data_IF_602244305919
#
_entry.id   IF_602244305919
#
_cell.length_a   1.000
_cell.length_b   1.000
_cell.length_c   1.000
_cell.angle_alpha   90.00
_cell.angle_beta   90.00
_cell.angle_gamma   90.00
#
_symmetry.space_group_name_H-M   'P 1'
#
loop_
_entity.id
_entity.type
_entity.pdbx_description
1 polymer ?
#
# COMPACT_ATOMS: atom_id res chain seq x y z
N UNK A 1 21.75 21.92 46.67
CA UNK A 1 20.30 21.08 47.41
C UNK A 1 19.05 21.74 46.35
N UNK A 2 18.68 20.59 45.45
CA UNK A 2 17.50 19.64 46.18
C UNK A 2 16.21 20.59 46.66
N UNK A 3 15.01 20.04 46.29
CA UNK A 3 14.67 19.23 44.99
C UNK A 3 13.07 19.75 45.10
N UNK A 4 12.78 19.29 43.91
CA UNK A 4 10.97 19.05 43.55
C UNK A 4 11.06 19.49 41.42
N UNK A 5 11.46 17.90 41.20
CA UNK A 5 11.01 17.40 39.75
C UNK A 5 9.71 17.51 40.26
N UNK A 6 8.82 17.58 39.50
CA UNK A 6 7.01 17.33 39.01
C UNK A 6 7.86 16.22 37.69
N UNK A 7 7.29 15.19 38.33
CA UNK A 7 7.56 14.26 36.91
C UNK A 7 6.11 14.19 35.63
N UNK A 8 6.94 15.06 35.12
CA UNK A 8 5.39 15.29 34.12
C UNK A 8 5.64 14.29 33.02
N UNK A 9 5.32 12.77 33.12
CA UNK A 9 5.36 11.69 32.15
C UNK A 9 3.80 12.16 31.32
N UNK A 10 4.58 12.58 30.42
CA UNK A 10 4.03 12.58 28.78
C UNK A 10 3.30 10.91 28.53
N UNK A 11 1.83 11.13 28.53
CA UNK A 11 1.53 9.71 28.20
C UNK A 11 1.79 9.54 26.79
N UNK A 12 2.77 8.21 27.02
CA UNK A 12 3.19 7.36 25.69
C UNK A 12 1.83 6.56 25.30
N UNK A 13 0.78 7.26 24.45
CA UNK A 13 -0.22 6.94 23.51
C UNK A 13 0.28 6.19 22.51
N UNK A 14 1.12 5.09 22.62
CA UNK A 14 1.92 4.39 21.77
C UNK A 14 1.16 2.73 22.19
N UNK A 15 -0.27 2.90 21.86
CA UNK A 15 -0.81 1.59 21.63
C UNK A 15 -0.53 0.54 20.56
N UNK A 16 0.06 -0.87 20.72
CA UNK A 16 0.61 -1.59 19.83
C UNK A 16 -0.44 -1.34 18.71
N UNK A 17 -0.10 -1.84 17.20
CA UNK A 17 -1.76 -2.01 16.92
C UNK A 17 -2.22 -3.49 17.10
N UNK A 18 -1.50 -4.58 17.71
CA UNK A 18 -2.30 -5.94 18.02
C UNK A 18 -3.06 -5.60 19.45
N UNK A 19 -3.00 -4.59 20.56
CA UNK A 19 -3.72 -3.96 21.39
C UNK A 19 -5.18 -3.56 20.89
N UNK A 20 -5.25 -2.75 19.85
CA UNK A 20 -6.51 -2.61 19.57
C UNK A 20 -7.64 -3.53 18.83
N UNK A 21 -8.87 -3.08 19.36
CA UNK A 21 -9.87 -4.50 19.04
C UNK A 21 -9.63 -4.30 17.36
N UNK A 22 -9.85 -5.60 17.02
CA UNK A 22 -9.74 -5.91 15.56
C UNK A 22 -11.05 -7.04 15.62
N UNK A 23 -12.10 -6.35 15.15
CA UNK A 23 -13.63 -6.85 15.10
C UNK A 23 -13.78 -8.61 14.47
N UNK A 24 -12.79 -8.33 13.07
CA UNK A 24 -12.44 -9.70 11.72
C UNK A 24 -12.01 -11.41 13.02
N UNK A 25 -11.32 -10.81 14.19
CA UNK A 25 -11.17 -11.89 14.93
C UNK A 25 -12.24 -12.27 15.84
N UNK A 26 -13.38 -11.90 15.85
CA UNK A 26 -14.68 -12.73 16.21
C UNK A 26 -14.64 -13.87 15.47
N UNK A 27 -15.12 -13.91 14.08
CA UNK A 27 -15.15 -15.34 13.48
C UNK A 27 -14.44 -15.47 12.86
N UNK A 28 -12.73 -15.29 13.02
CA UNK A 28 -11.72 -16.05 12.45
C UNK A 28 -11.34 -17.48 13.57
N UNK A 29 -12.03 -17.83 14.05
CA UNK A 29 -11.96 -18.90 14.55
C UNK A 29 -11.93 -20.53 13.71
N UNK A 30 -12.67 -19.68 12.70
CA UNK A 30 -13.02 -20.56 11.56
C UNK A 30 -11.90 -20.96 10.34
N UNK A 31 -11.13 -20.69 10.55
CA UNK A 31 -9.58 -21.15 10.38
C UNK A 31 -8.73 -21.86 10.95
N UNK A 32 -9.27 -22.55 12.49
CA UNK A 32 -9.30 -23.71 13.15
C UNK A 32 -9.98 -24.56 13.07
N UNK A 33 -10.91 -24.74 12.10
CA UNK A 33 -11.75 -25.98 11.10
C UNK A 33 -10.72 -27.03 10.61
N UNK A 34 -10.80 -28.59 10.53
CA UNK A 34 -9.81 -29.02 9.82
C UNK A 34 -10.04 -28.42 8.11
N UNK A 35 -10.79 -27.82 7.78
CA UNK A 35 -11.32 -27.43 6.40
C UNK A 35 -10.37 -26.39 5.73
N UNK A 36 -9.94 -25.67 6.97
CA UNK A 36 -8.36 -25.08 7.54
C UNK A 36 -6.77 -25.86 7.23
N UNK A 37 -6.82 -26.91 7.26
CA UNK A 37 -5.66 -27.63 7.49
C UNK A 37 -5.26 -28.12 6.19
N UNK A 38 -6.48 -28.32 5.10
CA UNK A 38 -6.25 -28.90 3.91
C UNK A 38 -5.48 -27.78 2.76
N UNK A 39 -5.36 -26.17 3.39
CA UNK A 39 -4.54 -25.14 2.15
C UNK A 39 -3.09 -25.75 2.72
N UNK A 40 -2.66 -26.17 3.66
CA UNK A 40 -1.23 -26.91 3.57
C UNK A 40 -0.81 -27.74 2.93
N UNK A 41 -1.39 -28.96 2.56
CA UNK A 41 -1.39 -29.92 1.69
C UNK A 41 -0.91 -29.89 0.70
N UNK A 42 -1.29 -28.43 0.03
CA UNK A 42 -1.84 -28.41 -1.88
C UNK A 42 0.16 -27.88 -2.38
N UNK A 43 1.24 -27.90 -1.57
CA UNK A 43 2.51 -28.15 -1.68
C UNK A 43 3.16 -29.40 -2.72
N UNK A 44 2.06 -30.40 -2.68
CA UNK A 44 2.45 -31.14 -3.03
C UNK A 44 1.88 -31.51 -4.82
N UNK A 45 0.83 -30.30 -5.23
CA UNK A 45 -0.11 -30.41 -6.46
C UNK A 45 1.48 -30.00 -7.18
N UNK A 46 0.65 -30.46 -8.63
CA UNK A 46 2.23 -30.31 -9.87
C UNK A 46 1.71 -28.75 -9.86
N UNK A 47 3.17 -28.18 -10.43
CA UNK A 47 4.02 -26.89 -10.89
C UNK A 47 2.56 -26.19 -11.22
N UNK A 48 1.79 -26.77 -12.17
CA UNK A 48 0.82 -25.84 -12.98
C UNK A 48 -0.48 -25.57 -12.77
N UNK A 49 -0.75 -26.88 -11.15
CA UNK A 49 -1.80 -26.38 -10.62
C UNK A 49 -1.14 -25.44 -9.29
N UNK A 50 -0.19 -25.52 -8.76
CA UNK A 50 0.34 -24.91 -7.62
C UNK A 50 0.07 -23.11 -7.94
N UNK A 51 0.49 -22.65 -8.60
CA UNK A 51 0.91 -21.26 -9.38
C UNK A 51 -0.37 -20.48 -9.87
N UNK A 52 -1.24 -21.40 -10.18
CA UNK A 52 -2.80 -20.85 -10.58
C UNK A 52 -3.52 -20.85 -9.15
N UNK A 53 -2.98 -21.63 -8.36
CA UNK A 53 -3.78 -21.70 -6.96
C UNK A 53 -3.45 -20.76 -6.26
N UNK A 54 -1.94 -20.21 -5.88
CA UNK A 54 -1.39 -19.64 -5.22
C UNK A 54 -1.89 -18.23 -5.57
N UNK A 55 -2.35 -17.42 -6.83
CA UNK A 55 -2.67 -16.84 -7.52
C UNK A 55 -3.96 -16.43 -7.01
N UNK A 56 -5.02 -17.68 -7.13
CA UNK A 56 -6.46 -17.49 -6.26
C UNK A 56 -5.88 -17.12 -5.09
N UNK A 57 -5.19 -17.73 -4.16
CA UNK A 57 -5.43 -16.63 -2.54
C UNK A 57 -4.95 -15.67 -2.21
N UNK A 58 -4.16 -14.92 -3.01
CA UNK A 58 -4.12 -13.79 -3.02
C UNK A 58 -4.66 -12.60 -3.48
N UNK A 59 -5.73 -13.15 -4.19
CA UNK A 59 -6.97 -12.32 -4.60
C UNK A 59 -8.02 -12.64 -3.79
N UNK A 60 -7.86 -13.54 -2.87
CA UNK A 60 -9.06 -14.13 -1.47
C UNK A 60 -10.14 -14.66 -1.93
N UNK A 61 -9.65 -15.49 -3.53
CA UNK A 61 -10.44 -16.73 -3.93
C UNK A 61 -10.45 -17.94 -2.75
N UNK A 62 -11.15 -19.10 -3.12
CA UNK A 62 -11.18 -20.03 -2.58
C UNK A 62 -11.94 -20.92 -3.36
N UNK A 63 -11.71 -22.59 -3.50
CA UNK A 63 -12.63 -23.22 -4.06
C UNK A 63 -14.07 -23.87 -3.11
N UNK A 64 -14.51 -23.87 -4.48
CA UNK A 64 -16.24 -23.50 -4.18
C UNK A 64 -16.92 -24.46 -3.07
N UNK A 65 -16.05 -25.34 -2.73
CA UNK A 65 -16.38 -26.36 -1.29
C UNK A 65 -15.81 -25.65 -0.37
N UNK A 66 -15.04 -24.76 -0.15
CA UNK A 66 -14.39 -23.94 0.85
C UNK A 66 -15.58 -22.45 1.18
N UNK A 67 -15.58 -21.92 -0.26
CA UNK A 67 -17.12 -20.75 -0.24
C UNK A 67 -18.25 -21.27 0.89
N UNK A 68 -18.11 -22.37 0.62
CA UNK A 68 -19.98 -23.15 0.84
C UNK A 68 -19.64 -23.09 2.40
N UNK A 69 -18.69 -23.93 2.75
CA UNK A 69 -18.09 -24.03 4.61
C UNK A 69 -18.50 -22.40 4.83
N UNK A 70 -18.09 -21.84 4.42
CA UNK A 70 -17.69 -20.13 4.75
C UNK A 70 -19.02 -18.93 5.03
N UNK A 71 -20.06 -19.48 3.99
CA UNK A 71 -21.44 -19.12 4.08
C UNK A 71 -21.68 -19.30 4.89
N UNK A 72 -21.80 -20.77 4.84
CA UNK A 72 -23.04 -21.33 5.81
C UNK A 72 -22.97 -20.90 7.48
N UNK A 73 -21.49 -20.56 7.79
CA UNK A 73 -20.84 -20.56 8.91
C UNK A 73 -21.48 -19.19 9.26
N UNK A 74 -20.93 -18.40 8.17
CA UNK A 74 -21.18 -16.73 8.82
C UNK A 74 -23.15 -16.46 8.63
N UNK A 75 -23.73 -17.52 8.19
CA UNK A 75 -24.94 -17.52 8.11
C UNK A 75 -25.44 -17.91 9.28
N UNK A 76 -24.90 -18.65 9.65
CA UNK A 76 -25.37 -19.34 11.71
C UNK A 76 -24.42 -18.31 12.76
N UNK A 77 -23.60 -17.61 12.41
CA UNK A 77 -23.30 -17.17 13.12
C UNK A 77 -23.49 -15.37 13.15
N UNK A 78 -24.50 -15.35 12.29
CA UNK A 78 -24.99 -13.19 12.22
C UNK A 78 -26.65 -13.45 11.76
N UNK A 79 -27.12 -14.56 11.49
CA UNK A 79 -28.81 -15.16 11.45
C UNK A 79 -28.55 -13.98 10.29
N UNK A 80 -28.06 -13.95 9.20
CA UNK A 80 -28.79 -12.78 8.55
C UNK A 80 -28.29 -11.33 8.41
N UNK A 81 -28.10 -11.27 9.57
CA UNK A 81 -27.47 -9.65 9.99
C UNK A 81 -26.07 -9.43 9.32
N UNK A 82 -25.52 -8.39 9.13
CA UNK A 82 -24.02 -8.04 9.15
C UNK A 82 -23.49 -8.47 10.19
N UNK A 83 -22.32 -8.83 10.01
CA UNK A 83 -21.15 -9.31 10.99
C UNK A 83 -20.68 -8.24 11.59
N UNK A 84 -20.60 -6.93 10.99
CA UNK A 84 -19.49 -5.72 11.81
C UNK A 84 -20.60 -4.79 10.96
N UNK A 85 -21.66 -3.79 12.04
CA UNK A 85 -22.30 -2.73 12.39
C UNK A 85 -21.05 -1.24 12.81
N UNK A 86 -20.11 -1.51 11.98
CA UNK A 86 -19.36 -0.15 12.15
C UNK A 86 -20.22 1.06 11.89
N UNK A 87 -20.78 2.31 13.02
CA UNK A 87 -21.02 3.09 12.87
C UNK A 87 -20.89 3.96 12.10
N UNK A 88 -21.92 4.53 10.85
CA UNK A 88 -22.41 5.35 9.72
C UNK A 88 -21.84 6.31 10.15
N UNK A 89 -22.82 6.66 10.88
CA UNK A 89 -23.17 8.33 11.04
C UNK A 89 -22.08 9.38 12.04
N UNK A 90 -20.69 8.47 11.95
CA UNK A 90 -20.09 9.38 13.16
C UNK A 90 -19.38 10.53 12.07
N UNK A 91 -18.89 10.52 10.54
CA UNK A 91 -18.50 11.09 9.89
C UNK A 91 -18.31 11.77 8.39
N UNK A 92 -20.25 10.92 7.92
CA UNK A 92 -20.45 11.64 6.53
C UNK A 92 -20.82 13.20 6.77
N UNK A 93 -20.00 13.88 6.06
CA UNK A 93 -20.34 15.35 5.80
C UNK A 93 -19.07 16.42 6.72
N UNK A 94 -18.32 15.53 7.58
CA UNK A 94 -16.75 16.66 7.65
C UNK A 94 -15.85 17.08 6.67
N UNK A 95 -15.51 17.95 6.44
CA UNK A 95 -14.17 18.21 5.96
C UNK A 95 -12.82 17.78 6.34
N UNK A 96 -11.62 17.04 6.15
CA UNK A 96 -11.23 16.39 6.37
C UNK A 96 -10.06 17.68 6.88
N UNK A 97 -9.92 18.85 6.32
CA UNK A 97 -9.08 20.00 6.97
C UNK A 97 -9.77 20.29 8.65
N UNK A 98 -11.28 20.46 8.84
CA UNK A 98 -12.09 20.20 9.89
C UNK A 98 -11.95 19.12 11.16
N UNK A 99 -11.52 17.84 10.33
CA UNK A 99 -11.45 17.25 11.21
C UNK A 99 -9.82 16.78 11.73
N UNK A 100 -9.02 17.78 10.84
CA UNK A 100 -7.43 17.60 11.66
C UNK A 100 -7.36 18.58 12.40
N UNK A 101 -8.38 19.83 12.41
CA UNK A 101 -8.24 20.80 13.50
C UNK A 101 -9.20 20.34 14.90
N UNK A 102 -10.50 19.08 14.40
CA UNK A 102 -10.60 18.65 15.81
C UNK A 102 -9.94 17.17 16.48
N UNK A 103 -9.27 16.77 15.69
CA UNK A 103 -7.82 15.91 16.31
C UNK A 103 -7.04 16.52 17.00
N UNK A 104 -6.70 17.74 16.58
CA UNK A 104 -5.36 18.66 17.37
C UNK A 104 -5.89 18.95 18.41
N UNK A 105 -6.73 19.78 18.66
CA UNK A 105 -7.80 20.05 19.56
C UNK A 105 -8.06 19.36 20.88
N UNK A 106 -8.39 18.02 20.56
CA UNK A 106 -8.34 16.71 21.29
C UNK A 106 -6.86 16.37 21.46
N UNK A 107 -5.82 16.38 20.98
CA UNK A 107 -4.39 16.52 21.37
C UNK A 107 -3.95 17.69 21.94
N UNK A 108 -4.26 18.21 23.56
CA UNK A 108 -4.13 19.00 24.31
C UNK A 108 -2.16 18.62 24.91
N UNK A 109 -1.50 18.49 24.08
CA UNK A 109 -0.03 18.12 24.65
C UNK A 109 1.02 18.85 23.21
N UNK A 110 0.75 19.09 21.95
CA UNK A 110 1.58 19.43 20.73
C UNK A 110 2.02 20.79 21.00
N UNK A 111 3.58 20.65 21.30
CA UNK A 111 4.23 22.02 21.48
C UNK A 111 3.77 23.09 20.56
N UNK A 112 3.47 24.63 20.56
CA UNK A 112 3.02 25.43 19.37
C UNK A 112 4.41 25.84 19.19
N UNK A 113 4.92 25.55 17.83
CA UNK A 113 5.56 26.25 16.67
C UNK A 113 4.67 27.92 16.66
N UNK A 114 5.02 28.25 17.54
CA UNK A 114 4.64 30.31 17.09
C UNK A 114 5.09 30.43 15.70
N UNK A 115 4.41 30.68 14.67
CA UNK A 115 4.15 31.37 13.21
C UNK A 115 4.05 32.57 14.02
N UNK A 116 4.25 33.93 13.04
CA UNK A 116 4.52 35.54 13.42
C UNK A 116 3.15 36.21 12.56
N UNK A 117 2.55 36.44 12.79
CA UNK A 117 1.55 37.51 12.28
C UNK A 117 1.44 37.86 11.26
N UNK A 118 0.50 37.79 9.98
CA UNK A 118 0.48 39.36 9.51
C UNK A 118 -0.80 39.17 8.22
N UNK A 119 -1.52 40.32 8.61
CA UNK A 119 -2.79 40.02 8.26
C UNK A 119 -2.80 40.39 6.53
N UNK A 120 -4.15 40.32 6.18
CA UNK A 120 -4.48 40.46 4.64
C UNK A 120 -5.83 39.73 4.35
N UNK A 121 -7.04 40.46 3.37
CA UNK A 121 -8.51 40.29 3.50
C UNK A 121 -8.33 38.89 2.23
N UNK A 122 -9.71 38.47 3.13
CA UNK A 122 -11.13 38.22 3.11
C UNK A 122 -12.19 38.89 1.74
N UNK A 123 -13.27 37.97 1.62
CA UNK A 123 -13.99 38.12 0.89
C UNK A 123 -14.81 37.03 -0.54
N UNK A 124 -15.69 36.59 -0.16
CA UNK A 124 -16.43 35.69 -1.74
C UNK A 124 -15.86 34.93 -1.75
N UNK A 125 -16.30 33.14 -2.60
CA UNK A 125 -18.11 33.12 -2.45
C UNK A 125 -18.12 31.37 -2.09
N UNK A 126 -18.95 30.97 -1.74
CA UNK A 126 -21.03 30.52 -2.01
C UNK A 126 -21.03 29.22 -3.03
N UNK A 127 -20.80 28.30 -2.43
CA UNK A 127 -21.88 26.99 -2.31
C UNK A 127 -22.52 26.48 -3.71
N UNK A 128 -22.90 25.51 -4.03
CA UNK A 128 -23.61 24.40 -4.66
C UNK A 128 -22.99 23.53 -6.02
N UNK A 129 -23.45 22.30 -6.11
CA UNK A 129 -24.06 21.04 -5.71
C UNK A 129 -23.22 19.67 -5.95
N UNK A 130 -24.31 18.91 -5.49
CA UNK A 130 -23.73 17.52 -5.32
C UNK A 130 -23.63 16.70 -6.97
N UNK A 131 -22.99 15.96 -6.75
CA UNK A 131 -23.30 14.44 -6.77
C UNK A 131 -22.29 13.36 -7.02
N UNK A 132 -22.55 12.14 -6.51
CA UNK A 132 -21.97 10.64 -6.21
C UNK A 132 -20.52 10.56 -7.39
N UNK A 133 -19.23 10.22 -6.54
CA UNK A 133 -19.19 8.63 -6.81
C UNK A 133 -18.43 8.38 -8.33
N UNK A 134 -17.34 7.43 -8.19
CA UNK A 134 -16.89 6.48 -7.61
C UNK A 134 -15.33 5.88 -7.35
N UNK A 135 -14.41 5.31 -6.61
CA UNK A 135 -13.29 4.41 -7.10
C UNK A 135 -12.20 5.05 -7.47
N UNK A 136 -11.37 4.00 -8.16
CA UNK A 136 -10.05 3.56 -7.95
C UNK A 136 -9.06 3.90 -9.36
N UNK A 137 -7.96 4.53 -9.47
CA UNK A 137 -6.46 4.50 -8.80
C UNK A 137 -6.07 6.05 -8.23
N UNK A 138 -5.11 6.43 -7.36
CA UNK A 138 -4.15 7.93 -7.69
C UNK A 138 -3.36 7.54 -8.97
N UNK A 139 -4.16 8.07 -10.30
CA UNK A 139 -4.20 7.42 -11.57
C UNK A 139 -5.25 8.92 -12.11
N UNK A 140 -4.39 9.50 -12.35
CA UNK A 140 -5.28 11.39 -12.88
C UNK A 140 -5.64 10.65 -14.33
N UNK A 141 -7.12 10.87 -14.81
CA UNK A 141 -7.98 10.94 -16.06
C UNK A 141 -7.42 12.48 -15.87
N UNK A 142 -6.63 12.73 -17.37
CA UNK A 142 -6.98 14.09 -18.62
C UNK A 142 -8.46 13.24 -18.85
N UNK A 143 -9.13 14.24 -19.57
CA UNK A 143 -10.38 13.27 -20.10
C UNK A 143 -10.55 12.28 -20.67
N UNK A 144 -11.65 11.38 -20.83
CA UNK A 144 -11.83 10.58 -21.64
C UNK A 144 -11.66 10.23 -22.73
N UNK A 145 -10.98 10.54 -23.68
CA UNK A 145 -10.58 10.13 -25.48
C UNK A 145 -10.51 8.90 -25.11
N UNK A 146 -11.56 8.27 -26.31
CA UNK A 146 -11.28 6.83 -26.60
C UNK A 146 -10.55 6.08 -27.03
N UNK A 147 -9.09 6.09 -26.38
CA UNK A 147 -7.69 5.09 -27.42
C UNK A 147 -6.35 5.04 -25.75
N UNK A 148 -6.54 3.60 -25.92
CA UNK A 148 -5.70 2.98 -25.15
C UNK A 148 -5.44 2.52 -23.64
N UNK A 149 -6.65 2.19 -23.33
CA UNK A 149 -7.04 1.75 -22.03
C UNK A 149 -5.95 0.69 -21.14
N UNK A 150 -5.58 2.00 -19.97
CA UNK A 150 -4.54 2.16 -19.02
C UNK A 150 -4.72 -0.11 -18.89
N UNK A 151 -3.37 -0.33 -18.79
CA UNK A 151 -2.88 -1.60 -18.11
C UNK A 151 -1.20 -1.62 -17.93
N UNK A 152 -1.48 -2.01 -16.46
CA UNK A 152 0.28 -2.47 -15.95
C UNK A 152 0.14 -3.66 -15.32
N UNK A 153 1.47 -4.02 -14.51
CA UNK A 153 1.43 -5.49 -14.08
C UNK A 153 2.45 -4.54 -12.16
N UNK A 154 2.03 -4.73 -11.59
CA UNK A 154 2.52 -4.50 -9.62
C UNK A 154 3.58 -6.31 -10.01
N UNK A 155 4.61 -6.28 -9.77
CA UNK A 155 5.26 -7.28 -9.24
C UNK A 155 6.08 -7.50 -7.97
N UNK A 156 5.97 -8.13 -7.03
CA UNK A 156 6.02 -7.79 -5.72
C UNK A 156 7.22 -9.10 -5.38
N UNK A 157 8.62 -8.61 -4.86
CA UNK A 157 9.46 -9.67 -4.99
C UNK A 157 10.15 -9.33 -3.41
N UNK A 158 10.95 -10.18 -2.83
CA UNK A 158 11.58 -10.14 -1.69
C UNK A 158 13.42 -10.47 -2.47
N UNK A 159 13.71 -8.89 -2.40
CA UNK A 159 15.52 -9.53 -2.75
C UNK A 159 16.20 -9.96 -1.45
N UNK A 160 17.04 -10.45 -1.79
CA UNK A 160 18.26 -10.98 -0.63
C UNK A 160 19.46 -10.75 -0.77
N UNK A 161 20.67 -9.98 -0.58
CA UNK A 161 21.45 -9.38 -0.63
C UNK A 161 22.70 -9.22 0.60
N UNK A 162 24.12 -9.01 -0.03
CA UNK A 162 24.95 -8.68 1.18
C UNK A 162 24.56 -7.50 2.56
N UNK A 163 24.74 -6.70 3.10
CA UNK A 163 24.56 -6.33 4.27
C UNK A 163 26.06 -5.12 3.78
N UNK A 164 25.39 -3.86 2.97
CA UNK A 164 25.90 -2.57 2.58
C UNK A 164 26.77 -1.89 4.01
N UNK A 165 28.15 -2.59 3.95
CA UNK A 165 28.51 -1.42 4.61
C UNK A 165 29.11 -0.01 4.41
N UNK A 166 28.25 1.03 5.19
CA UNK A 166 28.36 2.40 4.50
C UNK A 166 27.48 2.61 5.91
N UNK A 167 27.75 3.13 7.11
CA UNK A 167 26.89 3.06 8.12
C UNK A 167 26.50 4.46 8.15
N UNK A 168 25.47 5.46 7.63
CA UNK A 168 25.06 6.85 7.59
C UNK A 168 24.68 6.60 9.04
N UNK A 169 25.18 7.01 10.01
CA UNK A 169 25.66 7.45 11.40
C UNK A 169 24.42 8.77 11.99
N UNK A 170 22.94 8.34 11.99
CA UNK A 170 22.39 8.63 12.79
C UNK A 170 21.40 8.21 13.93
N UNK A 171 21.83 7.96 14.91
CA UNK A 171 21.42 7.46 16.56
C UNK A 171 20.26 8.08 16.66
N UNK A 172 19.31 7.77 16.16
CA UNK A 172 17.88 8.12 16.90
C UNK A 172 16.73 7.06 16.22
N UNK A 173 16.01 6.10 16.44
CA UNK A 173 15.12 5.22 16.85
C UNK A 173 13.48 5.70 16.03
N UNK A 174 13.72 6.82 15.57
CA UNK A 174 12.71 8.06 15.05
C UNK A 174 13.64 8.84 14.18
N UNK A 175 13.47 8.14 12.60
CA UNK A 175 14.01 9.24 11.65
C UNK A 175 13.25 10.64 11.53
N UNK A 176 13.95 11.33 11.71
CA UNK A 176 13.20 12.95 11.09
C UNK A 176 13.31 12.78 10.09
N UNK A 177 12.13 13.61 9.00
CA UNK A 177 12.08 13.50 7.34
C UNK A 177 13.10 14.73 7.30
N UNK A 178 14.16 13.84 6.41
CA UNK A 178 14.77 14.80 5.31
C UNK A 178 14.01 16.01 4.77
N UNK A 179 13.49 16.81 5.03
CA UNK A 179 12.60 17.89 4.14
C UNK A 179 13.74 18.96 3.89
N UNK A 180 15.12 18.89 4.21
CA UNK A 180 15.84 20.06 3.38
C UNK A 180 15.83 19.28 1.97
N UNK A 181 16.53 18.18 1.46
CA UNK A 181 16.93 17.22 0.81
C UNK A 181 15.57 17.30 -0.05
N UNK A 182 14.50 17.15 0.62
CA UNK A 182 13.56 16.26 -0.26
C UNK A 182 13.01 17.76 -0.92
N UNK A 183 12.72 18.84 0.08
CA UNK A 183 12.43 20.36 -0.79
C UNK A 183 12.89 20.63 -2.04
N UNK A 184 14.70 20.29 -1.72
CA UNK A 184 14.96 20.84 -2.85
C UNK A 184 15.20 20.41 -4.40
N UNK A 185 14.99 18.80 -4.30
CA UNK A 185 14.54 17.91 -4.87
C UNK A 185 13.00 18.01 -5.49
N UNK A 186 12.42 18.73 -4.47
CA UNK A 186 10.72 18.83 -5.02
C UNK A 186 10.51 20.22 -5.68
N UNK A 187 11.75 21.29 -5.98
CA UNK A 187 11.77 22.75 -5.85
C UNK A 187 12.26 22.19 -7.90
N UNK A 188 13.46 21.26 -7.81
CA UNK A 188 13.66 20.74 -9.17
C UNK A 188 12.36 20.19 -10.32
N UNK A 189 11.51 20.24 -9.62
CA UNK A 189 10.09 19.67 -10.53
C UNK A 189 10.12 20.97 -11.70
N UNK A 190 10.09 20.86 -12.94
CA UNK A 190 9.03 21.84 -13.62
C UNK A 190 7.90 21.91 -13.78
N UNK A 191 7.00 20.70 -13.69
CA UNK A 191 5.87 20.82 -13.77
C UNK A 191 5.63 20.30 -12.59
N UNK A 192 4.45 20.86 -11.69
CA UNK A 192 3.34 20.37 -10.82
C UNK A 192 1.60 20.41 -11.42
N UNK A 193 1.10 19.28 -10.99
CA UNK A 193 -0.25 19.38 -11.64
C UNK A 193 -0.83 19.70 -10.17
N UNK A 194 -2.19 20.01 -10.35
CA UNK A 194 -3.22 19.99 -8.93
C UNK A 194 -4.09 18.67 -9.27
N UNK A 195 -4.46 18.02 -8.41
CA UNK A 195 -5.35 16.82 -8.48
C UNK A 195 -5.58 16.52 -7.20
N UNK A 196 -7.11 15.34 -7.49
CA UNK A 196 -7.18 14.82 -6.10
C UNK A 196 -6.43 13.84 -5.48
N UNK A 197 -5.55 13.88 -4.81
CA UNK A 197 -5.59 12.86 -3.85
C UNK A 197 -6.71 12.08 -3.02
N UNK A 198 -6.19 10.51 -2.28
CA UNK A 198 -6.84 10.13 -1.41
C UNK A 198 -6.49 9.02 -0.56
N UNK A 199 -7.03 9.30 0.77
CA UNK A 199 -6.16 8.90 1.56
C UNK A 199 -7.62 8.10 2.88
N UNK A 200 -6.65 7.41 3.87
CA UNK A 200 -7.74 7.28 4.91
C UNK A 200 -7.94 8.10 5.74
N UNK A 201 -9.88 8.50 6.17
CA UNK A 201 -9.94 9.83 7.14
C UNK A 201 -9.24 9.62 8.18
N UNK A 202 -9.13 10.93 8.52
CA UNK A 202 -8.61 10.84 10.24
C UNK A 202 -10.08 10.58 11.10
N UNK A 203 -9.61 9.58 12.14
CA UNK A 203 -10.84 9.41 13.17
C UNK A 203 -10.51 9.14 14.18
N UNK A 204 -10.73 9.30 15.39
CA UNK A 204 -10.69 8.59 16.72
C UNK A 204 -10.91 7.22 16.57
N UNK A 205 -11.50 6.80 15.86
CA UNK A 205 -11.65 5.40 15.92
C UNK A 205 -10.20 4.38 16.01
N UNK A 206 -9.34 5.03 14.89
CA UNK A 206 -7.80 4.41 14.81
C UNK A 206 -7.11 4.52 16.06
N UNK A 207 -7.78 5.03 17.10
CA UNK A 207 -7.07 4.69 18.33
C UNK A 207 -7.29 3.47 19.19
N UNK A 208 -8.33 2.76 19.64
CA UNK A 208 -8.61 2.03 19.66
C UNK A 208 -9.38 0.91 19.20
N UNK A 209 -10.03 0.65 17.79
CA UNK A 209 -9.70 -0.24 16.83
C UNK A 209 -8.62 -0.41 15.47
N UNK A 210 -8.57 -1.57 15.20
CA UNK A 210 -7.80 -1.11 14.40
C UNK A 210 -8.10 -1.26 12.33
N UNK A 211 -7.85 -0.41 11.41
CA UNK A 211 -8.69 -0.69 10.77
C UNK A 211 -8.36 -2.19 9.34
N UNK A 212 -9.02 -2.48 9.09
CA UNK A 212 -8.81 -4.36 8.11
C UNK A 212 -9.69 -3.76 6.46
N UNK A 213 -9.50 -4.53 5.99
CA UNK A 213 -9.61 -5.47 4.76
C UNK A 213 -9.79 -6.89 5.05
N UNK A 214 -10.64 -7.07 4.45
CA UNK A 214 -11.08 -8.48 4.33
C UNK A 214 -11.40 -9.25 2.90
N UNK A 215 -10.10 -9.50 2.11
CA UNK A 215 -9.65 -10.32 1.04
C UNK A 215 -10.03 -12.05 1.57
N UNK A 216 -11.46 -12.09 1.35
CA UNK A 216 -12.37 -13.64 1.80
C UNK A 216 -13.17 -13.24 1.15
N UNK A 217 -13.93 -14.64 0.50
CA UNK A 217 -15.37 -14.62 0.25
C UNK A 217 -16.07 -14.04 1.69
N UNK A 218 -17.23 -13.51 0.94
CA UNK A 218 -18.44 -12.65 2.14
C UNK A 218 -19.82 -13.13 1.23
N UNK A 219 -20.60 -13.29 2.48
CA UNK A 219 -21.55 -13.20 1.26
C UNK A 219 -22.58 -11.82 0.92
N UNK A 220 -23.07 -11.47 -0.06
CA UNK A 220 -23.50 -10.23 -0.23
C UNK A 220 -24.27 -9.43 0.74
N UNK A 221 -23.52 -8.11 0.24
CA UNK A 221 -23.73 -7.04 1.22
C UNK A 221 -23.25 -6.99 2.95
N UNK A 222 -22.29 -8.01 2.83
CA UNK A 222 -21.27 -7.90 4.15
C UNK A 222 -20.36 -7.07 3.74
N UNK A 223 -19.78 -6.59 5.06
CA UNK A 223 -18.58 -4.86 4.51
C UNK A 223 -17.47 -6.00 4.84
N UNK A 224 -16.72 -5.24 4.02
CA UNK A 224 -15.13 -6.17 3.51
C UNK A 224 -14.36 -5.02 4.59
N UNK A 225 -14.77 -4.03 5.14
CA UNK A 225 -13.44 -3.39 5.48
C UNK A 225 -14.59 -1.91 6.64
N UNK A 226 -13.86 -1.93 8.14
CA UNK A 226 -14.15 -0.27 8.48
C UNK A 226 -13.42 0.94 8.07
N UNK A 227 -12.49 0.89 7.04
CA UNK A 227 -11.69 1.73 6.49
C UNK A 227 -12.69 2.77 6.27
N UNK A 228 -12.80 3.94 6.58
CA UNK A 228 -13.28 5.29 6.25
C UNK A 228 -11.90 6.19 5.41
N UNK A 229 -12.23 6.68 4.13
CA UNK A 229 -11.74 7.09 3.22
C UNK A 229 -11.75 8.96 2.96
N UNK A 230 -11.24 9.73 2.48
CA UNK A 230 -11.15 11.04 2.25
C UNK A 230 -10.57 11.75 1.33
N UNK A 231 -11.08 12.34 0.43
CA UNK A 231 -10.35 13.28 -1.04
C UNK A 231 -9.95 14.56 -0.36
N UNK A 232 -8.65 15.02 -1.02
CA UNK A 232 -8.21 16.07 -0.32
C UNK A 232 -7.44 16.30 -2.20
N UNK A 233 -8.77 17.35 -2.39
CA UNK A 233 -9.21 17.87 -4.17
C UNK A 233 -8.12 18.50 -4.84
N UNK A 234 -7.28 19.37 -3.94
CA UNK A 234 -6.56 20.18 -4.35
C UNK A 234 -5.31 19.92 -3.91
N UNK A 235 -4.41 18.45 -4.46
CA UNK A 235 -3.21 17.87 -4.07
C UNK A 235 -2.29 18.14 -5.12
N UNK A 236 -1.36 18.79 -4.72
CA UNK A 236 0.21 19.17 -6.00
C UNK A 236 0.85 17.90 -5.99
N UNK A 237 0.86 17.57 -7.37
CA UNK A 237 2.00 15.96 -7.69
C UNK A 237 2.68 16.70 -8.55
N UNK A 238 3.97 16.62 -8.46
CA UNK A 238 5.43 16.87 -9.27
C UNK A 238 5.60 16.13 -10.25
N UNK A 239 5.57 16.33 -11.71
CA UNK A 239 6.45 15.39 -12.72
C UNK A 239 7.65 15.62 -12.73
N UNK A 240 8.28 13.99 -12.45
CA UNK A 240 9.75 13.35 -13.22
C UNK A 240 10.25 13.21 -14.47
N UNK A 241 9.63 13.47 -15.12
CA UNK A 241 10.09 13.07 -16.51
C UNK A 241 11.21 14.35 -16.66
N UNK A 242 12.14 13.55 -16.92
CA UNK A 242 13.72 15.10 -17.33
C UNK A 242 14.77 14.35 -16.53
N UNK A 243 14.39 14.56 -14.86
CA UNK A 243 14.86 14.39 -13.58
C UNK A 243 15.27 13.22 -12.67
N UNK A 244 14.25 11.80 -13.31
CA UNK A 244 14.23 10.55 -12.93
C UNK A 244 15.41 10.14 -12.04
N UNK A 245 16.89 10.79 -12.81
CA UNK A 245 17.76 10.25 -11.47
C UNK A 245 18.59 10.99 -10.37
N UNK A 246 17.40 11.97 -10.05
CA UNK A 246 17.45 12.32 -8.59
C UNK A 246 16.64 11.24 -7.61
N UNK A 247 16.01 10.51 -8.35
CA UNK A 247 15.35 9.77 -7.47
C UNK A 247 15.80 8.39 -7.31
N UNK A 248 16.21 7.80 -6.09
CA UNK A 248 16.94 6.66 -5.82
C UNK A 248 16.30 5.65 -4.65
N UNK A 249 16.35 4.49 -4.97
CA UNK A 249 15.87 3.34 -3.68
C UNK A 249 16.04 3.65 -2.15
N UNK A 250 17.21 4.12 -1.86
CA UNK A 250 17.90 4.10 -0.79
C UNK A 250 17.98 5.24 -0.27
N UNK A 251 17.46 6.41 -1.14
CA UNK A 251 17.45 8.12 -0.70
C UNK A 251 15.81 8.19 -0.55
N UNK A 252 14.90 8.15 -1.78
CA UNK A 252 13.52 8.46 -1.78
C UNK A 252 12.49 7.56 -1.58
N UNK A 253 13.12 5.66 -1.49
CA UNK A 253 11.84 4.81 -1.41
C UNK A 253 11.64 4.43 -2.65
N UNK A 254 11.78 4.91 -3.60
CA UNK A 254 11.30 4.42 -5.35
C UNK A 254 12.13 5.57 -6.17
N UNK A 255 12.48 4.51 -7.73
CA UNK A 255 13.61 4.74 -8.45
C UNK A 255 13.09 4.23 -9.43
N UNK A 256 13.64 4.85 -10.86
CA UNK A 256 13.41 4.35 -12.02
C UNK A 256 14.38 3.46 -13.02
N UNK A 257 13.57 3.13 -13.50
CA UNK A 257 14.73 2.15 -14.63
C UNK A 257 14.15 1.86 -15.69
N UNK A 258 15.24 1.73 -16.79
CA UNK A 258 14.50 1.32 -18.16
C UNK A 258 14.61 -0.53 -18.83
N UNK A 259 14.02 -0.96 -18.84
CA UNK A 259 13.63 -2.65 -19.24
C UNK A 259 13.68 -2.76 -20.65
N UNK A 260 14.24 -4.19 -20.94
CA UNK A 260 14.21 -4.08 -22.49
C UNK A 260 12.44 -4.07 -22.97
N UNK A 261 12.67 -3.99 -24.16
CA UNK A 261 10.85 -4.22 -24.56
C UNK A 261 10.07 -5.36 -24.36
N UNK A 262 8.77 -5.27 -24.27
CA UNK A 262 7.90 -6.62 -23.75
C UNK A 262 8.26 -7.56 -24.51
N UNK A 263 7.66 -8.55 -24.15
CA UNK A 263 7.66 -9.78 -25.42
C UNK A 263 6.42 -9.72 -25.77
N UNK A 264 6.28 -10.33 -27.07
CA UNK A 264 5.65 -9.91 -28.18
C UNK A 264 4.51 -11.35 -28.22
N UNK A 265 4.76 -12.31 -27.64
CA UNK A 265 4.00 -13.67 -27.06
C UNK A 265 3.84 -13.34 -25.64
N UNK A 266 3.83 -12.80 -24.79
CA UNK A 266 3.23 -12.40 -23.38
C UNK A 266 1.91 -12.77 -22.93
N UNK A 267 1.69 -13.98 -22.94
CA UNK A 267 0.68 -14.50 -22.75
C UNK A 267 0.01 -13.93 -20.91
N UNK A 268 -0.74 -13.54 -20.38
CA UNK A 268 -1.59 -13.39 -19.26
C UNK A 268 -1.84 -14.65 -18.68
N UNK A 269 -2.72 -15.53 -18.94
CA UNK A 269 -3.66 -16.32 -18.97
C UNK A 269 -3.35 -17.57 -18.11
N UNK A 270 -2.48 -17.65 -19.52
CA UNK A 270 -1.06 -19.46 -18.59
C UNK A 270 -0.30 -18.82 -17.76
N UNK A 271 -0.32 -18.54 -16.74
CA UNK A 271 -0.06 -18.01 -15.49
C UNK A 271 1.59 -19.10 -14.92
N UNK A 272 1.58 -20.29 -15.89
CA UNK A 272 3.21 -20.98 -16.15
C UNK A 272 4.31 -20.17 -16.87
N UNK A 273 3.94 -20.11 -17.62
CA UNK A 273 4.39 -18.89 -19.53
C UNK A 273 5.01 -17.71 -18.48
N UNK A 274 3.84 -17.35 -18.03
CA UNK A 274 3.80 -15.98 -16.87
C UNK A 274 5.25 -16.06 -16.05
N UNK A 275 5.47 -16.71 -15.24
CA UNK A 275 6.20 -16.83 -14.55
C UNK A 275 7.35 -17.02 -15.37
N UNK A 276 7.31 -18.45 -15.69
CA UNK A 276 8.59 -18.91 -16.11
C UNK A 276 9.83 -18.11 -17.46
N UNK A 277 9.13 -17.19 -17.97
CA UNK A 277 9.48 -16.14 -19.00
C UNK A 277 9.58 -14.55 -17.96
N UNK A 278 8.24 -14.10 -17.96
CA UNK A 278 8.48 -12.49 -17.70
C UNK A 278 8.91 -11.94 -15.94
N UNK A 279 8.33 -12.81 -15.09
CA UNK A 279 8.71 -12.90 -13.62
C UNK A 279 9.96 -13.63 -13.56
N UNK A 280 10.36 -14.16 -14.29
CA UNK A 280 11.87 -14.30 -14.16
C UNK A 280 13.09 -13.46 -14.76
N UNK A 281 12.55 -13.17 -15.88
CA UNK A 281 13.15 -12.05 -16.16
C UNK A 281 13.17 -10.94 -15.49
N UNK A 282 12.28 -10.12 -14.78
CA UNK A 282 11.83 -9.11 -13.97
C UNK A 282 12.93 -9.18 -12.50
N UNK A 283 12.64 -10.69 -12.38
CA UNK A 283 13.33 -11.20 -10.65
C UNK A 283 14.96 -11.41 -11.21
N UNK A 284 15.97 -11.72 -12.54
CA UNK A 284 17.12 -11.38 -12.66
C UNK A 284 17.41 -9.89 -12.86
N UNK A 285 16.64 -9.07 -13.50
CA UNK A 285 16.86 -7.79 -13.65
C UNK A 285 16.94 -6.81 -11.90
N UNK A 286 15.98 -7.71 -11.45
CA UNK A 286 15.93 -6.93 -10.00
C UNK A 286 17.66 -7.35 -9.36
N UNK A 287 17.49 -9.15 -9.17
CA UNK A 287 19.28 -9.58 -8.69
C UNK A 287 20.22 -8.81 -9.50
N UNK A 288 20.07 -8.42 -10.38
CA UNK A 288 21.20 -7.64 -11.00
C UNK A 288 21.37 -6.01 -10.55
N UNK A 289 20.09 -5.46 -11.02
CA UNK A 289 19.97 -4.01 -10.22
C UNK A 289 20.10 -3.85 -8.60
N UNK A 290 19.99 -4.74 -7.61
CA UNK A 290 20.57 -4.57 -6.46
C UNK A 290 21.62 -5.15 -6.10
N UNK A 291 22.43 -6.06 -6.56
CA UNK A 291 23.82 -7.05 -6.47
C UNK A 291 22.92 -8.07 -5.41
N UNK A 292 21.51 -8.51 -5.32
CA UNK A 292 21.25 -9.14 -4.26
C UNK A 292 21.51 -11.12 -5.08
N UNK A 293 22.27 -11.13 -4.14
CA UNK A 293 22.56 -12.99 -3.96
C UNK A 293 21.31 -14.28 -4.64
N UNK A 294 19.96 -13.47 -4.13
CA UNK A 294 18.54 -14.61 -4.58
C UNK A 294 17.52 -13.23 -4.47
N UNK A 295 16.50 -13.58 -5.17
CA UNK A 295 15.60 -12.82 -5.20
C UNK A 295 14.47 -13.91 -5.42
N UNK A 296 12.68 -13.58 -4.66
CA UNK A 296 12.10 -14.41 -4.70
C UNK A 296 10.95 -13.46 -4.91
N UNK A 297 10.47 -14.12 -6.18
CA UNK A 297 9.09 -13.43 -6.33
C UNK A 297 7.34 -13.86 -5.89
N UNK A 298 6.66 -13.21 -5.29
CA UNK A 298 5.81 -13.99 -4.28
C UNK A 298 4.18 -13.19 -4.71
N UNK A 299 4.15 -12.82 -5.73
CA UNK A 299 2.69 -11.91 -6.20
C UNK A 299 3.02 -10.97 -7.00
N UNK A 300 2.01 -11.33 -8.29
CA UNK A 300 2.07 -10.18 -9.44
C UNK A 300 0.95 -9.57 -9.65
N UNK A 301 0.21 -8.69 -9.66
CA UNK A 301 -1.46 -7.58 -9.56
C UNK A 301 -1.12 -7.58 -11.57
N UNK A 302 -1.69 -8.20 -12.63
CA UNK A 302 -2.35 -7.28 -13.87
C UNK A 302 -3.74 -6.20 -13.01
N UNK A 303 -3.05 -4.85 -13.50
CA UNK A 303 -4.37 -4.05 -13.74
C UNK A 303 -4.60 -3.80 -14.69
N UNK A 304 -6.16 -3.29 -14.79
CA UNK A 304 -6.53 -2.47 -16.49
C UNK A 304 -7.26 -1.59 -16.12
N UNK A 305 -8.08 -0.75 -17.07
CA UNK A 305 -9.17 0.23 -16.68
C UNK A 305 -10.57 -0.46 -17.50
N UNK A 306 -10.43 -1.92 -18.15
CA UNK A 306 -11.51 -2.47 -18.90
C UNK A 306 -12.00 -3.44 -18.10
N UNK A 307 -13.44 -3.71 -16.79
CA UNK A 307 -13.45 -4.53 -16.37
C UNK A 307 -13.08 -5.84 -17.03
N UNK A 308 -13.18 -7.45 -16.74
CA UNK A 308 -13.20 -8.28 -17.55
C UNK A 308 -14.68 -8.91 -18.17
N UNK A 309 -14.53 -9.29 -19.21
CA UNK A 309 -15.69 -9.84 -20.27
C UNK A 309 -16.61 -10.75 -19.47
N UNK A 310 -17.71 -10.82 -19.62
CA UNK A 310 -18.84 -11.28 -18.93
C UNK A 310 -18.65 -13.16 -18.87
N UNK A 311 -18.55 -13.19 -17.90
CA UNK A 311 -18.15 -14.53 -17.68
C UNK A 311 -16.54 -14.87 -17.51
N UNK A 312 -15.78 -14.46 -17.33
CA UNK A 312 -14.57 -14.14 -16.55
C UNK A 312 -14.32 -13.97 -15.30
N UNK A 313 -13.14 -14.31 -14.58
CA UNK A 313 -13.19 -14.21 -13.05
C UNK A 313 -13.36 -12.60 -12.81
N UNK A 314 -13.79 -12.14 -11.97
CA UNK A 314 -13.47 -10.57 -11.63
C UNK A 314 -12.51 -10.68 -10.25
N UNK A 315 -11.91 -11.90 -10.08
CA UNK A 315 -10.45 -11.62 -9.21
C UNK A 315 -9.52 -11.64 -9.74
N UNK A 316 -9.32 -11.68 -11.27
CA UNK A 316 -8.19 -11.97 -12.21
C UNK A 316 -7.88 -10.34 -12.86
N UNK A 317 -8.62 -9.92 -12.96
CA UNK A 317 -8.13 -8.54 -13.66
C UNK A 317 -9.01 -7.31 -12.52
N UNK A 318 -7.63 -6.65 -11.94
CA UNK A 318 -7.94 -5.98 -10.98
C UNK A 318 -7.74 -4.85 -11.03
N UNK A 319 -8.94 -3.80 -10.83
CA UNK A 319 -8.91 -2.03 -11.49
C UNK A 319 -7.86 -1.66 -10.22
N UNK A 320 -7.67 -0.54 -11.26
CA UNK A 320 -6.71 0.07 -10.06
C UNK A 320 -7.01 0.65 -8.73
N UNK A 321 -6.21 1.22 -7.50
CA UNK A 321 -6.38 1.21 -6.27
C UNK A 321 -6.48 2.52 -5.37
N UNK A 322 -7.36 3.49 -5.72
CA UNK A 322 -7.09 4.79 -5.10
C UNK A 322 -6.55 5.39 -3.48
N UNK A 323 -6.42 4.40 -2.99
CA UNK A 323 -5.92 4.77 -1.44
C UNK A 323 -4.62 5.05 -1.02
N UNK A 324 -4.05 5.94 -0.58
CA UNK A 324 -2.78 5.99 -0.32
C UNK A 324 -2.29 5.21 0.82
N UNK A 325 -1.87 4.11 0.21
CA UNK A 325 -1.35 2.99 1.16
C UNK A 325 0.36 2.47 0.94
N UNK A 326 0.68 1.40 1.86
CA UNK A 326 1.97 0.90 1.60
C UNK A 326 1.64 -0.55 1.93
N UNK A 327 1.90 -1.23 0.68
CA UNK A 327 1.31 -2.53 0.92
C UNK A 327 1.79 -3.80 2.43
N UNK A 328 2.62 -3.31 3.02
CA UNK A 328 3.35 -4.31 3.85
C UNK A 328 4.11 -3.16 5.07
N UNK A 329 3.50 -3.39 6.10
CA UNK A 329 4.68 -2.99 7.47
C UNK A 329 5.71 -3.29 7.30
N UNK A 330 6.91 -2.77 8.15
CA UNK A 330 7.62 -4.11 8.73
C UNK A 330 7.59 -5.09 9.36
N UNK A 331 6.82 -5.48 10.09
CA UNK A 331 6.19 -6.90 10.54
C UNK A 331 5.64 -7.85 9.66
N UNK A 332 5.05 -7.33 8.80
CA UNK A 332 4.30 -7.77 7.90
C UNK A 332 5.26 -8.20 6.84
N UNK A 333 6.17 -7.42 5.86
CA UNK A 333 7.00 -7.71 5.14
C UNK A 333 8.18 -9.10 5.88
N UNK A 334 8.11 -8.86 7.48
CA UNK A 334 9.17 -9.93 7.30
C UNK A 334 8.25 -11.32 7.80
N UNK A 335 7.27 -11.31 8.09
CA UNK A 335 6.04 -12.45 8.20
C UNK A 335 5.43 -12.87 6.35
N UNK A 336 5.75 -12.02 5.86
CA UNK A 336 5.59 -12.36 4.00
C UNK A 336 6.85 -13.25 3.46
N UNK A 337 8.10 -12.71 4.34
CA UNK A 337 9.25 -13.54 3.76
C UNK A 337 9.24 -14.27 4.74
N UNK A 338 8.79 -14.95 5.66
CA UNK A 338 8.50 -16.23 6.55
C UNK A 338 7.38 -16.95 5.65
N UNK A 339 6.54 -16.70 5.24
CA UNK A 339 5.62 -17.56 4.25
C UNK A 339 6.11 -18.03 3.20
N UNK A 340 6.75 -16.92 2.26
CA UNK A 340 7.50 -17.49 0.77
C UNK A 340 8.75 -18.31 0.56
N UNK A 341 9.70 -18.04 2.14
CA UNK A 341 10.91 -18.33 1.82
C UNK A 341 10.93 -19.53 2.94
N UNK A 342 10.02 -20.44 3.75
CA UNK A 342 10.40 -21.19 4.30
C UNK A 342 11.15 -21.73 5.53
N UNK A 343 11.48 -22.56 4.85
CA UNK A 343 13.03 -23.40 5.87
C UNK A 343 14.31 -22.20 5.16
N UNK A 344 14.37 -21.33 4.00
CA UNK A 344 15.25 -20.65 3.80
C UNK A 344 15.54 -19.65 4.52
N UNK A 345 14.53 -19.23 5.54
CA UNK A 345 13.96 -18.43 5.72
C UNK A 345 15.06 -17.55 6.96
N UNK A 346 15.60 -18.09 7.89
CA UNK A 346 16.88 -18.45 8.36
C UNK A 346 18.15 -17.93 8.11
N UNK A 347 18.69 -18.95 6.79
CA UNK A 347 19.55 -18.75 5.99
C UNK A 347 19.58 -17.03 5.34
N UNK A 348 18.25 -16.51 4.72
CA UNK A 348 18.57 -15.61 4.40
C UNK A 348 18.21 -13.67 4.67
N UNK A 349 17.76 -14.25 6.15
CA UNK A 349 17.34 -13.44 7.40
C UNK A 349 19.08 -12.70 7.76
N UNK A 350 19.88 -13.13 7.61
CA UNK A 350 21.43 -12.93 7.59
C UNK A 350 22.07 -12.02 6.31
N UNK A 351 21.40 -11.78 5.44
CA UNK A 351 21.73 -10.98 4.58
C UNK A 351 20.81 -9.69 4.59
N UNK A 352 21.43 -8.29 4.03
CA UNK A 352 19.87 -7.59 3.19
C UNK A 352 18.42 -8.18 3.18
N UNK A 353 17.46 -7.96 3.82
CA UNK A 353 16.51 -8.52 3.32
C UNK A 353 15.92 -7.12 2.63
N UNK A 354 14.77 -6.90 1.37
CA UNK A 354 14.56 -5.95 0.82
C UNK A 354 13.11 -6.77 0.18
N UNK A 355 11.93 -5.99 0.71
CA UNK A 355 10.68 -6.29 -0.19
C UNK A 355 10.58 -4.93 -1.34
N UNK A 356 10.63 -5.01 -2.69
CA UNK A 356 10.55 -4.48 -3.60
C UNK A 356 9.36 -4.39 -4.32
N UNK A 357 8.54 -3.87 -4.88
CA UNK A 357 7.59 -3.93 -6.09
C UNK A 357 7.99 -3.12 -7.17
N UNK A 358 8.27 -3.76 -8.46
CA UNK A 358 8.58 -3.44 -9.63
C UNK A 358 6.93 -3.59 -10.48
N UNK A 359 6.81 -2.02 -10.67
CA UNK A 359 5.26 -1.29 -11.49
C UNK A 359 6.10 -0.98 -12.70
N UNK A 360 5.18 -1.74 -13.86
CA UNK A 360 5.29 -1.37 -15.35
C UNK A 360 3.99 -1.41 -15.52
N UNK A 361 4.46 -0.58 -17.58
CA UNK A 361 3.61 -0.24 -18.32
C UNK A 361 2.95 -1.75 -18.63
N UNK A 362 2.09 -2.12 -19.36
CA UNK A 362 1.48 -3.16 -20.51
C UNK A 362 1.36 -2.89 -21.64
N UNK A 363 1.39 -1.39 -21.90
CA UNK A 363 0.68 -0.48 -23.20
C UNK A 363 1.94 0.10 -22.99
N UNK A 364 1.86 0.57 -24.74
CA UNK A 364 3.23 1.67 -25.40
C UNK A 364 3.60 2.79 -23.86
N UNK A 365 2.52 3.60 -23.58
CA UNK A 365 2.12 4.67 -23.07
C UNK A 365 1.37 4.66 -22.55
N UNK A 366 1.03 4.89 -21.01
CA UNK A 366 0.25 5.39 -19.92
C UNK A 366 -0.12 7.11 -19.83
N UNK A 367 -1.05 7.37 -20.49
CA UNK A 367 -1.56 8.78 -20.86
C UNK A 367 -2.78 8.95 -19.52
N UNK A 368 -3.43 7.75 -19.37
CA UNK A 368 -4.93 7.60 -18.57
C UNK A 368 -4.02 7.42 -17.29
N UNK A 369 -4.67 7.95 -16.22
CA UNK A 369 -4.12 6.60 -15.36
C UNK A 369 -2.76 6.90 -14.76
N UNK A 370 -1.49 7.57 -14.70
CA UNK A 370 -0.15 7.45 -14.36
C UNK A 370 -0.04 7.42 -12.55
N UNK A 371 0.94 6.29 -12.31
CA UNK A 371 0.97 5.83 -10.51
C UNK A 371 1.30 6.93 -10.29
N UNK A 372 0.72 7.97 -9.18
CA UNK A 372 1.86 8.30 -8.13
C UNK A 372 2.34 7.80 -7.20
N UNK A 373 3.13 8.29 -6.72
CA UNK A 373 3.97 7.55 -5.30
C UNK A 373 4.39 8.86 -4.76
N UNK A 374 4.98 8.95 -3.35
CA UNK A 374 5.13 9.67 -2.35
C UNK A 374 6.42 9.73 -1.79
N UNK A 375 7.33 10.11 -1.25
CA UNK A 375 8.65 10.43 -0.90
C UNK A 375 9.15 10.17 -0.03
N UNK A 376 9.32 8.93 0.69
CA UNK A 376 9.70 8.51 2.24
C UNK A 376 10.20 9.27 3.00
N UNK A 377 11.31 10.30 2.54
CA UNK A 377 11.37 11.45 3.53
C UNK A 377 10.61 12.27 3.94
N UNK A 378 9.21 12.63 3.52
CA UNK A 378 8.41 13.44 3.64
C UNK A 378 6.98 13.09 4.35
N UNK A 379 7.15 11.13 4.38
CA UNK A 379 5.54 11.00 5.38
C UNK A 379 6.19 10.83 6.77
N UNK A 380 5.44 11.34 7.65
CA UNK A 380 5.67 11.01 8.74
C UNK A 380 4.97 9.76 9.52
N UNK A 381 5.44 9.07 10.47
CA UNK A 381 5.13 7.92 10.56
C UNK A 381 4.33 8.64 11.98
N UNK A 382 3.54 9.45 11.63
CA UNK A 382 2.50 9.92 12.22
C UNK A 382 1.28 9.68 11.34
N UNK A 383 1.32 9.95 9.86
CA UNK A 383 0.11 9.74 8.97
C UNK A 383 0.16 8.27 8.85
N UNK A 384 1.24 7.47 9.71
CA UNK A 384 1.04 5.83 8.90
C UNK A 384 0.12 5.49 10.21
N UNK A 385 -1.29 4.49 9.14
CA UNK A 385 -2.21 3.85 10.36
C UNK A 385 -1.86 2.28 9.75
N UNK A 386 -1.47 1.40 10.45
CA UNK A 386 -1.54 -0.11 10.52
C UNK A 386 -2.78 -0.68 10.80
N UNK A 387 -3.13 -1.53 9.41
CA UNK A 387 -4.65 -2.04 8.71
C UNK A 387 -4.29 -3.67 8.75
N UNK A 388 -5.20 -4.29 8.99
CA UNK A 388 -5.20 -5.75 8.71
C UNK A 388 -5.05 -5.57 7.10
N UNK A 389 -4.89 -6.67 6.36
CA UNK A 389 -5.16 -7.43 5.23
C UNK A 389 -5.64 -8.97 5.51
N UNK A 390 -6.56 -9.46 5.25
CA UNK A 390 -6.79 -10.43 5.86
C UNK A 390 -7.45 -11.58 4.79
N UNK A 391 -6.79 -12.76 4.50
CA UNK A 391 -6.63 -13.32 3.36
C UNK A 391 -6.82 -15.20 3.97
N UNK A 392 -7.00 -15.71 3.05
CA UNK A 392 -7.73 -16.83 3.21
C UNK A 392 -6.88 -18.21 3.98
N UNK A 393 -5.41 -17.86 3.93
CA UNK A 393 -4.57 -18.43 3.93
C UNK A 393 -3.32 -17.74 5.16
N UNK A 394 -3.73 -16.17 4.96
CA UNK A 394 -2.82 -15.85 6.26
C UNK A 394 -3.31 -14.33 6.62
N UNK A 395 -2.96 -13.46 7.90
CA UNK A 395 -3.35 -12.17 7.57
C UNK A 395 -1.66 -11.12 7.68
N UNK A 396 -2.22 -10.39 6.71
CA UNK A 396 -0.96 -9.02 6.29
C UNK A 396 -1.51 -8.08 6.99
N UNK A 397 -0.29 -7.32 7.27
CA UNK A 397 -0.84 -5.74 7.52
C UNK A 397 -0.37 -4.74 6.47
N UNK A 398 -0.64 -3.99 6.10
CA UNK A 398 -0.58 -2.83 5.30
C UNK A 398 -0.67 -1.22 6.28
N UNK A 399 -0.14 -0.43 5.63
CA UNK A 399 -0.29 0.79 6.06
C UNK A 399 -1.10 1.69 5.62
N UNK A 400 -2.17 2.27 5.93
CA UNK A 400 -2.96 2.95 5.28
C UNK A 400 -3.17 4.82 5.49
N UNK A 401 -2.49 5.46 4.77
CA UNK A 401 -1.72 6.68 4.86
C UNK A 401 -3.05 7.81 5.20
N UNK A 402 -3.20 8.70 5.97
CA UNK A 402 -3.68 10.05 6.38
C UNK A 402 -2.82 10.59 5.30
N UNK A 403 -3.82 12.02 5.13
CA UNK A 403 -3.08 13.55 4.90
C UNK A 403 -2.42 14.07 5.64
N UNK A 404 -0.99 14.32 5.19
CA UNK A 404 -0.29 14.86 6.05
C UNK A 404 0.81 16.35 4.78
N UNK A 405 0.08 17.58 5.39
CA UNK A 405 0.89 18.73 4.63
C UNK A 405 2.23 18.72 3.61
N UNK A 406 3.16 18.18 4.62
CA UNK A 406 4.47 18.21 4.26
C UNK A 406 5.39 16.60 3.05
N UNK A 407 3.62 15.67 2.86
CA UNK A 407 4.13 14.55 1.86
C UNK A 407 4.55 15.63 0.51
N UNK A 408 5.06 14.66 -0.07
CA UNK A 408 5.72 15.58 -1.87
C UNK A 408 5.30 14.09 -2.41
N UNK A 409 4.36 14.29 -2.93
CA UNK A 409 3.48 13.18 -4.25
C UNK A 409 4.15 13.87 -5.51
N UNK A 410 4.98 12.72 -6.11
CA UNK A 410 5.35 12.62 -7.84
C UNK A 410 4.69 11.30 -8.64
N UNK A 411 4.85 12.08 -10.05
CA UNK A 411 4.33 11.08 -10.84
C UNK A 411 4.99 11.13 -12.12
N UNK A 412 5.30 10.34 -13.24
CA UNK A 412 5.77 10.33 -14.19
C UNK A 412 4.87 9.78 -15.37
N UNK A 413 5.26 11.45 -16.34
CA UNK A 413 3.90 11.66 -17.43
C UNK A 413 4.52 10.91 -18.28
N UNK A 414 3.68 10.37 -19.16
CA UNK A 414 3.78 9.36 -20.16
C UNK A 414 4.95 7.98 -19.99
N UNK A 415 4.57 7.60 -18.74
CA UNK A 415 5.47 6.00 -18.70
C UNK A 415 5.16 5.37 -19.62
N UNK A 416 6.03 4.68 -20.36
CA UNK A 416 6.32 4.10 -21.04
C UNK A 416 6.29 2.28 -20.86
N UNK A 417 5.98 1.58 -21.81
CA UNK A 417 6.29 0.29 -21.78
C UNK A 417 7.56 -0.71 -21.72
N UNK A 418 8.76 0.27 -21.87
CA UNK A 418 10.45 0.34 -21.63
C UNK A 418 11.13 1.10 -20.43
N UNK A 419 9.80 1.43 -19.73
CA UNK A 419 10.38 1.70 -18.14
C UNK A 419 9.47 0.90 -17.43
N UNK A 420 9.85 1.00 -16.01
CA UNK A 420 9.63 0.89 -14.76
C UNK A 420 10.01 1.76 -13.61
N UNK A 421 9.28 1.53 -12.32
CA UNK A 421 9.57 1.80 -11.10
C UNK A 421 9.81 0.90 -9.86
N UNK A 422 10.43 1.12 -9.66
CA UNK A 422 10.61 0.18 -8.35
C UNK A 422 10.66 1.03 -7.20
N UNK A 423 9.86 0.46 -6.41
CA UNK A 423 9.51 0.86 -4.94
C UNK A 423 9.10 -0.01 -3.91
N UNK A 424 10.28 0.44 -2.55
CA UNK A 424 10.56 -0.21 -1.93
C UNK A 424 9.58 -0.32 -0.56
N UNK A 425 9.13 -0.97 -0.51
CA UNK A 425 7.78 -2.04 0.79
C UNK A 425 8.72 -1.99 1.80
N UNK A 426 9.95 -2.76 2.32
CA UNK A 426 10.31 -2.49 3.39
C UNK A 426 12.39 -2.84 3.43
N UNK A 427 12.86 -2.61 3.86
CA UNK A 427 14.45 -2.56 3.96
C UNK A 427 14.93 -3.06 5.50
N UNK A 428 15.23 -4.29 5.64
CA UNK A 428 16.15 -4.94 7.03
C UNK A 428 17.28 -4.16 7.18
N UNK A 429 17.96 -3.27 6.92
CA UNK A 429 19.14 -2.16 7.15
C UNK A 429 18.64 -0.60 7.76
N UNK A 430 19.52 -0.60 8.93
CA UNK A 430 18.60 0.14 9.70
C UNK A 430 19.94 1.62 10.14
N UNK A 431 20.65 2.14 8.70
CA UNK A 431 21.70 2.87 8.54
C UNK A 431 20.72 4.46 8.07
N UNK A 432 19.72 4.45 8.45
CA UNK A 432 18.84 5.76 7.81
C UNK A 432 18.78 5.94 6.52
N UNK A 433 18.91 5.02 5.41
CA UNK A 433 18.58 4.60 4.35
C UNK A 433 16.86 4.79 4.12
N UNK A 434 16.28 5.02 3.10
CA UNK A 434 14.87 4.78 3.13
C UNK A 434 14.35 3.39 3.17
N UNK A 435 13.42 3.41 3.58
CA UNK A 435 13.07 1.78 4.46
C UNK A 435 11.87 0.76 4.16
N UNK A 436 10.57 2.11 2.95
CA UNK A 436 9.23 1.64 3.13
C UNK A 436 8.61 2.59 3.74
N UNK A 437 8.53 3.60 3.91
CA UNK A 437 7.41 4.68 4.45
C UNK A 437 7.17 5.81 2.84
#
# INVERSE_FOLDING_TARGET
MADKRTDSTAPQTTSNPQDKTQPWKSFWPLQGEPSARTFTDVSNSSSKTAAKYWYTLERGGLIAEQEKKLAVVMQKAFNNEPWYSGNKEDWDGLNPMDMARLLDRCSISRPQRRRRNRMGSAIAAACIGFVLHFSWDLHFAKEPSLRGTYQAVVMMAVAIGPISGAAFRNDAMHLVPDMTSASADWDLCHEKITTPLKFLAPSPRWLTEKPFCLSIPLPEGQPRSNTITCTMPNSTVGNVRGIESLFQLDKNGFEFSSLPPLPQDLDFDDHIVFEAGYLQDMADFLKKKLNADAVFVFDYTRRCSIPPPEGLNKSEVRLPGTVAHIDQTPMAALERAKLHLGENCEKYLKGRMQLINIWRPLIDIIEESPLAFCDSRTVSSADLVAADLVYPHHVGEKYDVLWGGDQRWYYLDKMRSDECVLIKMFDSQMDGRARGK
#
